data_IF_360646796512
#
_entry.id   IF_360646796512
#
_cell.length_a   1.000
_cell.length_b   1.000
_cell.length_c   1.000
_cell.angle_alpha   90.00
_cell.angle_beta   90.00
_cell.angle_gamma   90.00
#
_symmetry.space_group_name_H-M   'P 1'
#
loop_
_entity.id
_entity.type
_entity.pdbx_description
1 polymer ?
#
# COMPACT_ATOMS: atom_id res chain seq x y z
N UNK A 1 -55.92 -33.15 -18.28
CA UNK A 1 -56.63 -31.91 -18.59
C UNK A 1 -56.85 -31.64 -16.49
N UNK A 2 -56.68 -30.47 -16.59
CA UNK A 2 -56.68 -29.48 -16.58
C UNK A 2 -55.94 -28.29 -15.98
N UNK A 3 -55.12 -27.43 -15.79
CA UNK A 3 -54.81 -25.82 -15.71
C UNK A 3 -54.14 -25.53 -14.25
N UNK A 4 -53.10 -25.54 -14.79
CA UNK A 4 -52.42 -24.17 -13.70
C UNK A 4 -52.73 -23.38 -12.73
N UNK A 5 -52.35 -23.13 -12.00
CA UNK A 5 -51.88 -21.64 -11.08
C UNK A 5 -50.18 -21.32 -10.37
N UNK A 6 -49.92 -20.98 -11.21
CA UNK A 6 -49.05 -20.00 -11.20
C UNK A 6 -49.18 -18.63 -10.34
N UNK A 7 -49.31 -17.86 -9.29
CA UNK A 7 -49.38 -17.05 -8.69
C UNK A 7 -48.25 -16.74 -7.50
N UNK A 8 -46.64 -16.33 -7.74
CA UNK A 8 -45.58 -15.36 -7.40
C UNK A 8 -45.23 -15.83 -5.71
N UNK A 9 -44.33 -16.04 -5.53
CA UNK A 9 -43.81 -15.64 -4.70
C UNK A 9 -42.86 -15.17 -5.20
N UNK A 10 -42.68 -13.64 -5.72
CA UNK A 10 -41.48 -13.19 -5.88
C UNK A 10 -40.73 -12.78 -4.30
N UNK A 11 -39.97 -13.64 -3.81
CA UNK A 11 -39.33 -13.75 -3.15
C UNK A 11 -37.89 -12.84 -3.33
N UNK A 12 -37.41 -11.48 -2.58
CA UNK A 12 -36.21 -11.12 -3.18
C UNK A 12 -35.18 -12.05 -2.42
N UNK A 13 -34.62 -12.74 -3.50
CA UNK A 13 -33.06 -13.34 -2.99
C UNK A 13 -32.49 -12.13 -2.98
N UNK A 14 -32.42 -12.11 -1.43
CA UNK A 14 -31.43 -11.38 -0.87
C UNK A 14 -29.97 -12.38 -1.63
N UNK A 15 -28.91 -11.66 -2.36
CA UNK A 15 -28.14 -12.33 -2.41
C UNK A 15 -27.06 -11.75 -1.73
N UNK A 16 -27.20 -12.67 -0.64
CA UNK A 16 -26.30 -12.93 1.06
C UNK A 16 -25.21 -13.44 -0.11
N UNK A 17 -24.22 -12.83 -0.73
CA UNK A 17 -23.16 -13.48 -1.06
C UNK A 17 -22.79 -13.99 0.36
N UNK A 18 -22.30 -15.66 0.10
CA UNK A 18 -22.21 -16.12 0.77
C UNK A 18 -21.00 -16.65 0.92
N UNK A 19 -20.37 -15.43 1.73
CA UNK A 19 -18.91 -15.90 2.01
C UNK A 19 -18.75 -16.98 3.26
N UNK A 20 -17.35 -17.52 3.11
CA UNK A 20 -16.85 -18.53 4.08
C UNK A 20 -16.68 -17.55 5.09
N UNK A 21 -17.08 -18.04 6.41
CA UNK A 21 -16.06 -17.28 7.59
C UNK A 21 -14.86 -16.98 7.38
N UNK A 22 -13.90 -17.63 6.66
CA UNK A 22 -12.40 -17.50 6.79
C UNK A 22 -12.44 -16.26 5.74
N UNK A 23 -13.08 -16.32 4.53
CA UNK A 23 -13.21 -15.14 3.60
C UNK A 23 -12.99 -14.05 4.32
N UNK A 24 -14.34 -13.62 4.85
CA UNK A 24 -14.80 -12.55 6.11
C UNK A 24 -13.64 -12.19 6.82
N UNK A 25 -13.41 -13.11 7.19
CA UNK A 25 -11.97 -13.02 8.39
C UNK A 25 -10.27 -12.29 7.90
N UNK A 26 -10.51 -12.87 6.70
CA UNK A 26 -8.89 -12.76 5.94
C UNK A 26 -9.43 -11.09 5.51
N UNK A 27 -10.04 -10.68 4.15
CA UNK A 27 -10.69 -9.78 4.25
C UNK A 27 -10.32 -8.30 5.64
N UNK A 28 -11.06 -8.74 6.57
CA UNK A 28 -11.11 -7.63 7.60
C UNK A 28 -9.50 -8.17 8.21
N UNK A 29 -9.05 -8.79 8.15
CA UNK A 29 -7.74 -8.86 8.62
C UNK A 29 -6.49 -8.08 7.57
N UNK A 30 -6.88 -8.21 6.45
CA UNK A 30 -5.80 -7.28 5.23
C UNK A 30 -6.39 -5.87 5.81
N UNK A 31 -7.37 -5.57 5.79
CA UNK A 31 -8.24 -4.11 5.70
C UNK A 31 -7.78 -3.43 6.28
N UNK A 32 -7.53 -4.31 8.09
CA UNK A 32 -7.35 -4.05 9.70
C UNK A 32 -6.20 -3.51 9.44
N UNK A 33 -5.08 -4.47 8.67
CA UNK A 33 -3.56 -3.90 8.55
C UNK A 33 -3.17 -2.35 7.56
N UNK A 34 -3.68 -2.09 6.44
CA UNK A 34 -3.67 -1.21 6.02
C UNK A 34 -4.31 0.05 6.43
N UNK A 35 -5.94 -0.18 7.17
CA UNK A 35 -6.24 1.44 7.89
C UNK A 35 -5.32 1.50 9.34
N UNK A 36 -5.48 0.29 10.06
CA UNK A 36 -4.55 0.88 11.42
C UNK A 36 -2.79 1.00 10.70
N UNK A 37 -2.28 0.57 9.99
CA UNK A 37 -0.72 1.06 9.42
C UNK A 37 -0.82 2.27 8.55
N UNK A 38 -1.94 3.26 8.18
CA UNK A 38 -1.77 4.34 7.55
C UNK A 38 -2.30 5.17 8.87
N UNK A 39 -2.81 4.84 9.73
CA UNK A 39 -3.07 5.73 10.73
C UNK A 39 -2.42 6.07 11.63
N UNK A 40 -1.41 4.94 11.77
CA UNK A 40 0.07 4.71 12.01
C UNK A 40 1.06 5.83 11.87
N UNK A 41 1.18 5.90 10.48
CA UNK A 41 1.93 6.53 9.76
C UNK A 41 1.57 8.02 9.87
N UNK A 42 0.01 8.40 9.41
CA UNK A 42 -0.41 9.84 10.16
C UNK A 42 0.06 10.09 11.38
N UNK A 43 -0.04 9.09 12.09
CA UNK A 43 0.07 9.79 13.61
C UNK A 43 1.67 10.15 14.05
N UNK A 44 2.74 9.25 13.68
CA UNK A 44 3.93 9.53 14.10
C UNK A 44 4.22 10.38 13.20
N UNK A 45 3.81 11.04 11.75
CA UNK A 45 4.31 11.98 11.41
C UNK A 45 3.72 13.47 11.88
N UNK A 46 2.43 13.54 12.39
CA UNK A 46 1.79 14.42 13.02
C UNK A 46 3.18 15.10 14.17
N UNK A 47 3.50 13.69 14.88
CA UNK A 47 4.36 13.96 16.27
C UNK A 47 5.83 14.41 15.47
N UNK A 48 6.11 14.04 14.66
CA UNK A 48 7.68 14.06 13.80
C UNK A 48 7.07 15.60 13.34
N UNK A 49 6.34 15.81 12.86
CA UNK A 49 5.61 17.71 12.40
C UNK A 49 5.81 18.41 13.27
N UNK A 50 5.40 18.18 14.68
CA UNK A 50 5.41 18.87 16.21
C UNK A 50 6.47 18.88 16.36
N UNK A 51 7.46 17.56 16.65
CA UNK A 51 8.01 18.35 17.25
C UNK A 51 10.00 18.80 16.40
N UNK A 52 9.22 18.88 15.14
CA UNK A 52 10.23 19.46 14.11
C UNK A 52 9.94 21.53 14.27
N UNK A 53 8.60 21.71 14.07
CA UNK A 53 7.91 22.84 14.19
C UNK A 53 7.94 24.01 16.13
N UNK A 54 8.31 22.76 17.03
CA UNK A 54 7.92 23.47 18.35
C UNK A 54 9.48 24.00 18.75
N UNK A 55 10.09 23.04 18.20
CA UNK A 55 12.06 23.18 18.62
C UNK A 55 12.24 24.67 18.14
N UNK A 56 11.52 25.05 17.04
CA UNK A 56 12.43 26.37 16.21
C UNK A 56 13.52 26.20 15.60
N UNK A 57 14.27 25.02 15.77
CA UNK A 57 15.47 24.14 15.11
C UNK A 57 15.16 23.89 13.85
N UNK A 58 15.15 24.65 12.89
CA UNK A 58 15.72 24.34 11.29
C UNK A 58 16.87 23.54 11.31
N UNK A 59 17.40 22.83 12.56
CA UNK A 59 18.46 21.76 12.27
C UNK A 59 19.18 20.76 11.38
N UNK A 60 19.67 21.59 10.08
CA UNK A 60 19.72 20.50 9.33
C UNK A 60 20.18 19.42 9.88
N UNK A 61 21.11 19.20 11.20
CA UNK A 61 21.22 17.99 11.64
C UNK A 61 20.22 17.24 12.12
N UNK A 62 19.44 17.87 12.61
CA UNK A 62 18.12 16.64 13.22
C UNK A 62 17.34 16.38 12.17
N UNK A 63 17.11 16.96 11.06
CA UNK A 63 16.71 16.45 9.32
C UNK A 63 17.13 15.25 9.21
N UNK A 64 18.58 15.47 9.08
CA UNK A 64 19.69 14.43 8.41
C UNK A 64 20.14 13.18 9.51
N UNK A 65 19.43 13.34 10.83
CA UNK A 65 19.70 12.22 11.97
C UNK A 65 18.19 11.40 11.17
N UNK A 66 17.62 12.03 10.92
CA UNK A 66 15.99 11.79 11.42
C UNK A 66 15.83 10.64 9.77
N UNK A 67 16.25 11.33 8.94
CA UNK A 67 16.11 10.62 7.45
C UNK A 67 16.97 9.69 7.11
N UNK A 68 18.43 10.01 8.09
CA UNK A 68 19.12 8.56 8.41
C UNK A 68 18.48 7.35 8.96
N UNK A 69 17.98 7.44 10.20
CA UNK A 69 16.85 6.79 10.86
C UNK A 69 15.78 6.16 10.48
N UNK A 70 14.82 7.14 9.67
CA UNK A 70 13.80 6.74 8.87
C UNK A 70 14.47 5.13 7.75
N UNK A 71 15.82 5.97 7.21
CA UNK A 71 16.80 5.12 5.94
C UNK A 71 16.78 3.60 6.94
N UNK A 72 17.64 3.52 7.83
CA UNK A 72 17.69 2.50 8.35
C UNK A 72 16.42 1.57 8.76
N UNK A 73 15.93 2.01 9.58
CA UNK A 73 14.38 1.35 9.51
C UNK A 73 13.90 0.60 8.19
N UNK A 74 13.98 1.72 7.53
CA UNK A 74 13.30 0.91 5.91
C UNK A 74 13.97 -0.01 5.60
N UNK A 75 15.51 0.29 5.04
CA UNK A 75 16.36 -1.18 5.32
C UNK A 75 15.99 -2.13 5.90
N UNK A 76 15.83 -2.04 7.66
CA UNK A 76 15.53 -3.54 8.47
C UNK A 76 14.27 -3.86 7.96
N UNK A 77 12.91 -3.06 8.12
CA UNK A 77 11.92 -3.54 7.63
C UNK A 77 11.62 -4.47 5.79
N UNK A 78 12.35 -3.77 4.89
CA UNK A 78 12.44 -4.64 3.52
C UNK A 78 13.61 -5.63 3.93
N UNK A 79 14.15 -6.07 4.59
CA UNK A 79 15.03 -7.26 5.05
C UNK A 79 13.93 -8.15 5.85
N UNK A 80 13.31 -7.83 6.31
CA UNK A 80 12.51 -8.70 7.14
C UNK A 80 10.74 -8.78 6.47
N UNK A 81 10.39 -8.15 5.39
CA UNK A 81 9.51 -8.30 4.68
C UNK A 81 9.94 -9.41 3.64
N UNK A 82 11.24 -9.11 3.27
CA UNK A 82 11.63 -10.25 2.39
C UNK A 82 11.92 -11.86 2.78
N UNK A 83 12.08 -11.92 4.44
CA UNK A 83 12.65 -13.32 5.22
C UNK A 83 11.15 -13.38 5.29
N UNK A 84 9.52 -12.24 5.51
CA UNK A 84 8.64 -12.75 5.07
C UNK A 84 7.74 -13.36 3.67
N UNK A 85 7.89 -12.74 3.28
CA UNK A 85 7.91 -13.55 1.87
C UNK A 85 8.54 -15.36 1.30
N UNK A 86 9.42 -14.76 1.84
CA UNK A 86 10.29 -16.25 1.63
C UNK A 86 9.61 -17.66 2.40
N UNK A 87 9.56 -17.34 3.77
CA UNK A 87 8.79 -17.77 4.92
C UNK A 87 7.33 -17.31 5.44
N UNK A 88 6.22 -17.35 4.65
CA UNK A 88 5.41 -17.33 4.55
C UNK A 88 4.37 -17.35 5.89
N UNK A 89 5.18 -18.98 6.50
CA UNK A 89 4.60 -19.33 7.97
C UNK A 89 5.57 -18.69 9.11
N UNK A 90 5.63 -17.60 9.32
CA UNK A 90 6.40 -16.73 10.16
C UNK A 90 5.13 -16.60 10.95
N UNK A 91 5.78 -16.10 12.50
CA UNK A 91 4.51 -15.87 13.76
C UNK A 91 4.28 -14.88 13.64
N UNK A 92 3.09 -14.66 13.77
CA UNK A 92 2.33 -13.28 14.10
C UNK A 92 2.69 -11.96 15.10
N UNK A 93 3.75 -12.72 15.45
CA UNK A 93 4.99 -11.10 16.20
C UNK A 93 5.60 -10.84 15.35
N UNK A 94 6.14 -11.93 14.66
CA UNK A 94 7.22 -11.45 13.56
C UNK A 94 6.54 -10.58 12.67
N UNK A 95 5.30 -10.89 12.39
CA UNK A 95 4.63 -10.05 10.95
C UNK A 95 4.55 -8.68 11.67
N UNK A 96 3.79 -8.39 12.27
CA UNK A 96 3.27 -7.04 13.43
C UNK A 96 4.54 -6.50 13.75
N UNK A 97 5.76 -7.15 13.88
CA UNK A 97 7.06 -6.08 14.55
C UNK A 97 7.34 -5.70 12.87
N UNK A 98 7.64 -6.20 11.77
CA UNK A 98 7.60 -5.79 10.19
C UNK A 98 7.11 -4.77 9.81
N UNK A 99 5.43 -4.61 9.87
CA UNK A 99 4.80 -3.53 10.10
C UNK A 99 4.90 -2.69 10.65
N UNK A 100 5.27 -2.20 12.15
CA UNK A 100 5.77 -1.66 12.73
C UNK A 100 6.83 -0.94 12.42
N UNK A 101 7.65 -1.77 12.49
CA UNK A 101 9.22 -0.86 12.28
C UNK A 101 9.06 0.15 10.59
N UNK A 102 8.33 -0.94 9.88
CA UNK A 102 7.49 -0.13 8.52
C UNK A 102 6.84 0.76 8.41
N UNK A 103 6.58 1.13 9.64
CA UNK A 103 5.19 2.14 9.95
C UNK A 103 5.90 3.85 10.76
N UNK A 104 6.99 3.13 11.21
CA UNK A 104 7.56 3.84 12.10
C UNK A 104 8.63 4.87 11.47
N UNK A 105 9.90 3.74 10.18
CA UNK A 105 10.30 4.41 9.03
C UNK A 105 9.59 5.71 7.79
N UNK A 106 8.63 5.15 7.86
CA UNK A 106 7.87 5.78 7.10
C UNK A 106 6.84 6.90 7.33
N UNK A 107 6.63 6.79 8.77
CA UNK A 107 5.84 8.06 9.18
C UNK A 107 7.03 8.85 9.84
N UNK A 108 8.19 8.50 10.07
CA UNK A 108 9.51 9.60 10.25
C UNK A 108 9.49 10.40 9.12
N UNK A 109 9.33 9.73 8.23
CA UNK A 109 9.64 10.46 6.73
C UNK A 109 8.68 11.08 6.18
N UNK A 110 7.28 10.81 6.63
CA UNK A 110 6.17 11.87 5.96
C UNK A 110 6.13 13.11 7.14
N UNK A 111 6.57 12.59 8.30
CA UNK A 111 6.50 14.10 9.33
C UNK A 111 7.34 14.70 9.04
N UNK A 112 8.79 14.46 8.38
CA UNK A 112 9.60 15.62 7.71
C UNK A 112 8.92 16.22 6.29
N UNK A 113 8.43 15.16 6.04
CA UNK A 113 7.40 15.83 4.16
C UNK A 113 6.64 16.44 4.67
N UNK A 114 5.74 16.78 6.45
CA UNK A 114 5.02 17.43 6.57
C UNK A 114 4.96 18.58 6.38
N UNK A 115 6.41 19.08 7.43
CA UNK A 115 6.53 20.48 7.42
C UNK A 115 6.38 21.24 6.26
N UNK A 116 6.73 20.87 4.99
CA UNK A 116 6.66 21.79 4.13
C UNK A 116 5.20 22.09 3.70
N UNK A 117 3.67 21.02 4.15
CA UNK A 117 2.59 21.43 3.65
C UNK A 117 1.82 21.80 5.26
N UNK A 118 0.77 22.59 4.32
CA UNK A 118 -0.29 22.90 5.11
C UNK A 118 -1.14 21.44 5.89
N UNK A 119 -1.65 21.67 7.44
CA UNK A 119 -2.02 20.21 8.25
C UNK A 119 -3.75 19.92 7.05
N UNK A 120 -3.92 20.89 6.81
CA UNK A 120 -5.49 20.70 5.87
C UNK A 120 -4.88 19.93 4.55
N UNK A 121 -3.73 20.05 3.96
CA UNK A 121 -3.74 19.81 2.49
C UNK A 121 -3.18 18.01 2.80
N UNK A 122 -2.18 17.91 4.48
CA UNK A 122 -2.00 16.48 4.50
C UNK A 122 -3.08 16.08 4.78
N UNK A 123 -4.33 16.52 5.58
CA UNK A 123 -5.59 15.65 5.83
C UNK A 123 -6.23 15.06 5.18
N UNK A 124 -6.52 16.29 3.54
CA UNK A 124 -6.53 16.22 2.63
C UNK A 124 -6.00 14.80 1.55
N UNK A 125 -5.16 14.99 1.55
CA UNK A 125 -4.21 13.73 0.82
C UNK A 125 -4.91 12.52 1.35
N UNK A 126 -5.07 12.60 2.85
CA UNK A 126 -5.06 11.00 3.42
C UNK A 126 -6.44 10.88 3.15
N UNK A 127 -7.64 11.62 3.18
CA UNK A 127 -8.87 11.31 2.71
C UNK A 127 -8.79 10.89 1.29
N UNK A 128 -8.37 11.21 0.62
CA UNK A 128 -7.80 11.04 -0.82
C UNK A 128 -7.51 9.68 -0.98
N UNK A 129 -6.30 8.76 -0.45
CA UNK A 129 -6.00 7.79 -0.33
C UNK A 129 -7.00 7.01 0.27
N UNK A 130 -7.60 7.21 1.39
CA UNK A 130 -9.02 6.66 1.99
C UNK A 130 -10.11 6.32 0.87
N UNK A 131 -10.30 7.29 -0.09
CA UNK A 131 -11.67 7.24 -0.87
C UNK A 131 -10.61 6.04 -1.84
N UNK A 132 -10.25 6.28 -2.34
CA UNK A 132 -8.81 5.67 -3.54
C UNK A 132 -9.23 4.04 -2.80
N UNK A 133 -9.22 3.69 -1.41
CA UNK A 133 -9.21 2.24 -0.89
C UNK A 133 -10.75 1.46 -1.00
N UNK A 134 -11.56 2.79 -0.35
CA UNK A 134 -13.04 2.40 -0.76
C UNK A 134 -13.48 2.10 -1.91
N UNK A 135 -13.06 2.62 -3.00
CA UNK A 135 -13.43 2.46 -4.26
C UNK A 135 -12.61 1.01 -5.05
N UNK A 136 -11.59 0.78 -4.68
CA UNK A 136 -10.78 -0.09 -5.13
C UNK A 136 -11.20 -1.66 -4.32
N UNK A 137 -12.12 -1.67 -2.99
CA UNK A 137 -13.21 -2.09 -2.69
C UNK A 137 -14.83 -2.70 -2.98
N UNK A 138 -15.03 -1.73 -3.04
CA UNK A 138 -16.19 -1.81 -4.03
C UNK A 138 -16.17 -2.31 -5.84
N UNK A 139 -14.76 -2.00 -6.15
CA UNK A 139 -14.17 -2.57 -7.54
C UNK A 139 -14.39 -4.34 -7.72
N UNK A 140 -13.29 -4.44 -6.27
CA UNK A 140 -13.45 -6.00 -5.92
C UNK A 140 -14.74 -6.60 -5.59
N UNK A 141 -15.91 -6.21 -5.24
CA UNK A 141 -17.01 -6.84 -4.87
C UNK A 141 -17.72 -7.28 -6.28
N UNK A 142 -17.14 -6.60 -7.35
CA UNK A 142 -18.02 -6.59 -8.23
C UNK A 142 -17.39 -7.01 -9.88
N UNK A 143 -16.06 -7.29 -9.61
CA UNK A 143 -14.73 -8.13 -10.28
C UNK A 143 -15.14 -9.50 -10.79
N UNK A 144 -15.25 -9.72 -11.89
CA UNK A 144 -15.48 -11.12 -12.25
C UNK A 144 -13.35 -11.89 -12.19
N UNK A 145 -13.63 -13.28 -11.96
CA UNK A 145 -12.64 -14.21 -11.94
C UNK A 145 -11.34 -13.69 -12.72
N UNK A 146 -12.13 -14.17 -14.21
CA UNK A 146 -11.20 -13.56 -15.36
C UNK A 146 -10.56 -12.42 -15.78
N UNK A 147 -11.52 -11.17 -15.25
CA UNK A 147 -10.36 -10.09 -15.56
C UNK A 147 -9.90 -9.50 -13.63
N UNK A 148 -9.94 -10.42 -12.46
CA UNK A 148 -9.08 -10.37 -11.85
C UNK A 148 -7.83 -10.94 -12.03
N UNK A 149 -7.68 -12.53 -13.02
CA UNK A 149 -6.68 -13.11 -13.25
C UNK A 149 -6.02 -11.99 -14.13
N UNK A 150 -6.66 -11.10 -15.25
CA UNK A 150 -6.45 -10.38 -16.49
C UNK A 150 -5.22 -9.61 -15.58
N UNK A 151 -6.20 -8.63 -14.28
CA UNK A 151 -5.25 -7.63 -13.58
C UNK A 151 -4.36 -8.11 -12.64
N UNK A 152 -3.77 -9.85 -12.18
CA UNK A 152 -2.83 -10.50 -11.56
C UNK A 152 -1.49 -10.62 -13.20
N UNK A 153 -2.08 -10.67 -14.24
CA UNK A 153 -0.91 -10.65 -15.22
C UNK A 153 -0.12 -9.49 -15.87
N UNK A 154 -1.02 -8.01 -15.62
CA UNK A 154 -1.04 -7.44 -15.95
C UNK A 154 0.38 -6.60 -14.74
N UNK A 155 -0.29 -6.64 -13.73
CA UNK A 155 0.74 -6.44 -12.68
C UNK A 155 2.13 -7.26 -12.43
N UNK A 156 2.12 -8.25 -13.04
CA UNK A 156 3.24 -9.49 -13.04
C UNK A 156 4.35 -8.70 -14.14
N UNK A 157 3.60 -8.41 -15.40
CA UNK A 157 4.23 -7.47 -16.28
C UNK A 157 5.13 -6.26 -15.77
N UNK A 158 4.18 -5.31 -15.42
CA UNK A 158 4.62 -4.32 -14.53
C UNK A 158 6.04 -4.42 -13.20
N UNK A 159 6.02 -5.37 -12.74
CA UNK A 159 7.17 -5.56 -11.38
C UNK A 159 7.79 -6.35 -12.28
N UNK A 160 7.65 -7.27 -13.27
CA UNK A 160 9.73 -7.62 -14.08
C UNK A 160 10.21 -6.23 -14.92
N UNK A 161 9.13 -5.49 -15.49
CA UNK A 161 9.87 -3.73 -15.77
C UNK A 161 10.12 -3.46 -14.86
N UNK A 162 9.51 -2.95 -13.66
CA UNK A 162 10.43 -2.65 -12.61
C UNK A 162 11.21 -2.93 -12.08
N UNK A 163 11.31 -4.41 -11.50
CA UNK A 163 13.02 -4.74 -10.86
C UNK A 163 13.46 -5.09 -12.68
N UNK A 164 13.81 -5.02 -13.29
CA UNK A 164 14.30 -5.14 -14.42
C UNK A 164 15.16 -3.25 -14.44
N UNK A 165 13.95 -2.65 -14.52
CA UNK A 165 14.40 -0.76 -14.19
C UNK A 165 15.10 -0.06 -12.71
N UNK A 166 14.83 -1.22 -12.24
CA UNK A 166 15.91 -1.46 -10.34
C UNK A 166 17.06 -1.87 -10.83
N UNK A 167 17.19 -2.64 -11.33
CA UNK A 167 18.59 -3.76 -11.21
C UNK A 167 19.49 -2.77 -12.56
N UNK A 168 18.88 -1.99 -13.00
CA UNK A 168 19.18 -1.26 -14.44
C UNK A 168 20.29 0.08 -13.41
N UNK A 169 19.40 1.01 -12.55
CA UNK A 169 19.85 1.50 -11.74
C UNK A 169 20.49 1.91 -11.19
N UNK A 170 20.63 -0.11 -10.59
CA UNK A 170 21.76 -0.10 -8.92
C UNK A 170 22.42 -0.41 -10.11
N UNK A 171 23.00 -0.58 -10.79
CA UNK A 171 24.25 -0.97 -11.51
C UNK A 171 24.90 0.21 -11.71
N UNK A 172 23.70 0.51 -12.73
CA UNK A 172 23.72 2.84 -13.21
C UNK A 172 25.06 3.64 -12.06
N UNK A 173 23.99 3.55 -10.79
CA UNK A 173 24.63 3.87 -8.91
C UNK A 173 25.79 2.94 -8.67
N UNK A 174 26.42 2.17 -9.06
CA UNK A 174 27.06 1.31 -8.57
C UNK A 174 28.82 2.04 -9.30
N UNK A 175 28.51 1.95 -10.93
CA UNK A 175 29.25 2.14 -11.80
C UNK A 175 29.64 3.86 -12.21
N UNK A 176 28.32 4.37 -11.72
CA UNK A 176 28.93 5.80 -11.52
C UNK A 176 29.33 6.38 -10.56
N UNK A 177 30.59 6.73 -10.26
CA UNK A 177 30.90 7.74 -8.65
C UNK A 177 30.21 8.65 -8.45
N UNK A 178 28.92 9.34 -8.23
CA UNK A 178 28.28 10.42 -7.91
C UNK A 178 27.00 10.76 -7.44
N UNK A 179 26.37 10.47 -8.05
CA UNK A 179 24.73 10.32 -7.81
C UNK A 179 24.22 9.12 -7.23
N UNK A 180 24.10 8.85 -6.14
CA UNK A 180 22.98 8.65 -4.86
C UNK A 180 21.79 8.86 -4.67
N UNK A 181 21.28 10.33 -5.91
CA UNK A 181 20.23 11.02 -5.52
C UNK A 181 19.06 10.12 -6.30
N UNK A 182 19.15 8.77 -6.48
CA UNK A 182 18.28 8.35 -7.80
C UNK A 182 17.29 7.55 -6.81
N UNK A 183 17.64 7.05 -5.72
CA UNK A 183 17.07 5.57 -5.45
C UNK A 183 16.01 6.71 -3.77
N UNK A 184 16.32 8.08 -3.25
CA UNK A 184 15.62 8.32 -2.13
C UNK A 184 15.36 9.83 -2.71
N UNK A 185 16.09 10.83 -3.29
CA UNK A 185 15.70 12.35 -3.38
C UNK A 185 15.82 12.98 -4.88
N UNK A 186 16.16 12.36 -5.99
CA UNK A 186 17.07 12.78 -7.24
C UNK A 186 16.16 13.25 -8.46
N UNK A 187 14.95 12.21 -8.04
CA UNK A 187 13.78 12.51 -8.97
C UNK A 187 13.13 13.95 -8.66
N UNK A 188 13.12 14.09 -7.62
CA UNK A 188 12.55 15.98 -7.74
C UNK A 188 13.02 16.92 -9.04
N UNK A 189 14.38 16.30 -9.88
CA UNK A 189 15.09 17.24 -10.79
C UNK A 189 14.96 16.63 -12.10
N UNK A 190 14.63 15.45 -12.17
CA UNK A 190 14.39 14.90 -13.80
C UNK A 190 13.32 15.51 -14.51
N UNK A 191 13.75 16.55 -15.49
CA UNK A 191 12.68 17.93 -16.54
C UNK A 191 11.25 17.40 -15.91
N UNK A 192 10.88 18.01 -15.07
CA UNK A 192 9.37 18.08 -15.00
C UNK A 192 8.22 16.97 -15.17
N UNK A 193 8.56 17.00 -16.65
CA UNK A 193 7.21 16.01 -17.56
C UNK A 193 7.99 14.43 -17.20
N UNK A 194 8.85 14.03 -17.03
CA UNK A 194 9.13 12.76 -16.76
C UNK A 194 9.08 12.25 -15.65
N UNK A 195 9.25 12.87 -14.47
CA UNK A 195 8.86 12.99 -13.12
C UNK A 195 7.41 12.78 -12.78
N UNK A 196 6.25 13.83 -13.87
CA UNK A 196 5.26 13.87 -13.63
C UNK A 196 4.60 12.28 -14.25
N UNK A 197 5.08 11.89 -15.46
CA UNK A 197 4.42 10.73 -16.22
C UNK A 197 4.88 9.44 -15.45
N UNK A 198 5.82 9.50 -14.57
CA UNK A 198 6.08 7.96 -13.65
C UNK A 198 5.94 8.40 -12.58
N UNK A 199 5.04 9.47 -11.45
CA UNK A 199 4.46 9.36 -10.74
C UNK A 199 2.86 8.93 -11.17
N UNK A 200 2.38 9.47 -12.08
CA UNK A 200 1.07 9.02 -12.69
C UNK A 200 1.00 7.51 -12.94
N UNK A 201 1.96 6.37 -13.72
CA UNK A 201 2.35 5.36 -13.90
C UNK A 201 1.91 4.08 -12.45
N UNK A 202 2.78 5.31 -11.48
CA UNK A 202 3.23 4.58 -10.26
C UNK A 202 1.68 4.55 -9.38
N UNK A 203 1.04 5.72 -9.51
CA UNK A 203 -0.75 5.68 -8.81
C UNK A 203 -1.31 4.67 -9.32
N UNK A 204 -1.41 4.68 -10.95
CA UNK A 204 -2.59 3.73 -11.58
C UNK A 204 -1.80 2.30 -11.42
N UNK A 205 -0.46 1.94 -11.39
CA UNK A 205 -0.05 0.72 -11.12
C UNK A 205 -0.34 0.40 -9.27
N UNK A 206 -0.26 0.76 -8.34
CA UNK A 206 -0.54 1.43 -6.75
C UNK A 206 -2.24 0.99 -6.53
N UNK A 207 -2.96 1.86 -7.38
CA UNK A 207 -4.55 1.53 -7.63
C UNK A 207 -4.86 0.01 -7.75
N UNK A 208 -4.17 -0.35 -9.01
CA UNK A 208 -4.24 -1.47 -9.28
C UNK A 208 -4.12 -2.82 -8.54
N UNK A 209 -2.88 -2.71 -7.73
CA UNK A 209 -2.26 -3.31 -6.97
C UNK A 209 -3.27 -3.68 -5.49
N UNK A 210 -4.11 -2.59 -5.19
CA UNK A 210 -4.76 -2.46 -3.86
C UNK A 210 -6.06 -2.95 -4.65
N UNK A 211 -6.53 -2.92 -5.84
CA UNK A 211 -7.65 -3.18 -6.51
C UNK A 211 -7.46 -4.72 -6.24
N UNK A 212 -6.42 -5.41 -6.84
CA UNK A 212 -6.25 -7.05 -7.17
C UNK A 212 -6.06 -8.11 -5.37
N UNK A 213 -5.34 -7.21 -5.08
CA UNK A 213 -4.98 -7.88 -3.74
C UNK A 213 -6.56 -7.50 -2.81
N UNK A 214 -7.05 -6.83 -3.00
CA UNK A 214 -8.90 -7.16 -2.36
C UNK A 214 -9.08 -8.55 -2.92
N UNK A 215 -9.56 -8.58 -4.06
CA UNK A 215 -10.28 -9.30 -4.72
C UNK A 215 -9.36 -10.75 -4.81
N UNK A 216 -8.12 -10.56 -4.22
CA UNK A 216 -7.65 -12.08 -4.20
C UNK A 216 -7.97 -12.57 -2.69
N UNK A 217 -8.01 -11.67 -1.55
CA UNK A 217 -8.29 -12.04 -0.58
C UNK A 217 -9.66 -12.33 -0.18
N UNK A 218 -10.47 -11.71 -1.41
CA UNK A 218 -11.84 -12.01 -1.87
C UNK A 218 -11.78 -13.88 -2.11
N UNK A 219 -11.51 -14.24 -3.17
CA UNK A 219 -11.49 -15.14 -3.57
C UNK A 219 -10.66 -16.19 -3.38
N UNK A 220 -9.70 -16.34 -2.09
CA UNK A 220 -8.50 -16.72 -1.95
C UNK A 220 -8.85 -18.85 -1.33
N UNK A 221 -10.37 -18.91 -0.93
CA UNK A 221 -10.63 -20.16 -0.69
C UNK A 221 -10.48 -21.10 -2.10
N UNK A 222 -11.06 -20.16 -3.22
CA UNK A 222 -11.05 -20.46 -4.47
C UNK A 222 -9.83 -21.38 -4.89
N UNK A 223 -8.74 -20.74 -4.33
CA UNK A 223 -7.61 -20.89 -4.79
C UNK A 223 -6.67 -21.89 -3.86
N UNK A 224 -6.95 -21.98 -2.67
CA UNK A 224 -6.68 -22.95 -1.69
C UNK A 224 -7.42 -23.46 -0.91
N UNK A 225 -8.38 -24.67 -1.58
CA UNK A 225 -9.17 -25.53 -0.44
C UNK A 225 -7.95 -26.10 0.68
N UNK A 226 -8.51 -26.45 1.98
CA UNK A 226 -7.62 -26.20 2.87
C UNK A 226 -6.70 -25.77 3.41
N UNK A 227 -6.29 -24.28 3.42
CA UNK A 227 -5.76 -23.93 4.01
C UNK A 227 -5.33 -23.63 5.33
N UNK A 228 -4.76 -24.14 5.89
CA UNK A 228 -4.04 -24.07 8.03
C UNK A 228 -4.41 -22.46 7.93
N UNK A 229 -5.55 -22.02 9.01
CA UNK A 229 -5.94 -21.30 9.42
C UNK A 229 -4.66 -20.06 9.77
N UNK A 230 -3.75 -20.84 10.13
CA UNK A 230 -2.39 -19.68 10.81
C UNK A 230 -1.65 -19.42 9.11
N UNK A 231 -1.16 -20.12 8.29
CA UNK A 231 -1.03 -19.65 6.99
C UNK A 231 -1.75 -18.86 5.99
N UNK A 232 -2.93 -19.33 6.34
CA UNK A 232 -4.22 -17.80 6.14
C UNK A 232 -3.87 -16.77 6.45
N UNK A 233 -4.20 -16.37 8.36
CA UNK A 233 -3.75 -15.29 8.55
C UNK A 233 -2.53 -14.79 7.96
N UNK A 234 -1.48 -15.44 7.91
CA UNK A 234 -0.30 -14.70 7.74
C UNK A 234 -0.45 -14.31 6.00
N UNK A 235 -1.13 -14.99 5.40
CA UNK A 235 -1.11 -14.53 4.01
C UNK A 235 -2.02 -13.35 4.13
N UNK A 236 -3.24 -13.45 4.90
CA UNK A 236 -4.08 -12.16 4.93
C UNK A 236 -3.07 -10.98 4.95
N UNK A 237 -2.64 -11.63 6.15
CA UNK A 237 -1.47 -9.88 7.04
C UNK A 237 -0.37 -9.10 5.41
N UNK A 238 -0.29 -10.40 4.93
CA UNK A 238 1.07 -9.97 4.17
C UNK A 238 0.47 -8.95 2.70
N UNK A 239 -0.79 -9.45 2.57
CA UNK A 239 -1.53 -8.48 1.60
C UNK A 239 -2.01 -7.07 2.30
N UNK A 240 -2.54 -7.32 3.54
CA UNK A 240 -2.68 -6.49 4.13
C UNK A 240 -1.34 -5.32 3.68
N UNK A 241 -0.95 -5.53 4.71
CA UNK A 241 0.92 -4.78 4.27
C UNK A 241 1.02 -4.40 2.78
N UNK A 242 0.38 -5.50 2.42
CA UNK A 242 1.06 -4.93 0.38
C UNK A 242 0.04 -3.54 0.16
N UNK A 243 -1.39 -3.64 0.69
CA UNK A 243 -2.18 -2.82 0.66
C UNK A 243 -1.72 -1.72 1.12
N UNK A 244 -1.24 -2.10 2.23
CA UNK A 244 -0.43 -0.35 3.08
C UNK A 244 0.67 0.49 2.32
N UNK A 245 1.72 -0.30 1.50
CA UNK A 245 2.77 -0.10 0.87
C UNK A 245 2.17 0.75 -0.27
N UNK A 246 0.89 0.43 -0.71
CA UNK A 246 0.35 1.02 -1.71
C UNK A 246 -0.28 2.04 -1.63
N UNK A 247 -1.10 2.48 -0.42
CA UNK A 247 -1.78 3.19 -0.06
C UNK A 247 -0.72 4.59 0.62
N UNK A 248 0.62 4.81 0.93
CA UNK A 248 1.61 5.10 1.23
C UNK A 248 2.18 6.15 -0.48
N UNK A 249 2.09 5.07 -1.14
CA UNK A 249 2.72 5.11 -2.44
C UNK A 249 1.38 6.55 -3.08
N UNK A 250 -0.29 6.29 -2.76
CA UNK A 250 -1.14 6.85 -3.42
C UNK A 250 -0.98 8.45 -2.90
N UNK A 251 -0.58 8.32 -1.40
CA UNK A 251 -0.60 9.20 -0.32
C UNK A 251 0.67 10.35 -1.09
N UNK A 252 1.71 9.78 -1.20
CA UNK A 252 2.99 10.12 -1.70
C UNK A 252 2.48 10.89 -2.80
N UNK A 253 1.60 10.23 -4.12
CA UNK A 253 1.39 10.58 -5.58
C UNK A 253 0.43 12.26 -5.09
N UNK A 254 -0.56 12.42 -4.42
CA UNK A 254 -1.14 13.27 -3.86
C UNK A 254 -0.79 14.20 -3.43
N UNK A 255 -0.21 13.96 -2.15
CA UNK A 255 1.05 15.36 -1.73
C UNK A 255 2.13 15.87 -3.48
N UNK A 256 2.72 15.41 -3.59
CA UNK A 256 2.96 15.81 -4.58
C UNK A 256 2.76 16.61 -6.13
N UNK A 257 1.43 15.90 -6.10
CA UNK A 257 0.28 16.91 -6.88
C UNK A 257 -0.03 18.15 -6.73
N UNK A 258 -0.47 18.12 -5.33
CA UNK A 258 -0.64 19.53 -4.21
C UNK A 258 0.65 20.17 -4.49
N UNK A 259 2.10 19.71 -4.27
CA UNK A 259 2.86 20.99 -4.44
C UNK A 259 3.22 21.45 -5.72
N UNK A 260 2.36 20.73 -6.62
CA UNK A 260 3.10 21.30 -8.26
C UNK A 260 1.42 22.61 -8.37
N UNK A 261 0.64 22.30 -7.15
CA UNK A 261 -0.60 23.61 -7.29
C UNK A 261 0.08 25.26 -7.19
N UNK A 262 1.16 25.08 -6.67
CA UNK A 262 1.89 26.30 -5.50
C UNK A 262 2.49 26.88 -6.59
#
# INVERSE_FOLDING_TARGET
>A
MSVENNVYETGHKTYQAKYTSLQTSMVSIGMLVAGLGLLAIFAIGLIIRYLILTDNVLNPSIYNSLYLTSGLFGIVALVMYLVWIFKVNTSLTFNLIVISVYCLSIGITFGILFTVFDLTQVIFCFGLTSIVLLLCYGLSRITSNKVGFTIGKILMLFFAIYFIFLIVNLFLTIFSFGQLNLFFGGYLFAGNWTYFVIQIIFGIVSFLIIWYSLWNLKNMDQFRENLDPKLARSIAMLIGFNILINMVALLRLFLYFLSRGK
#
